data_IF_746419346842
#
_entry.id   IF_746419346842
#
_cell.length_a   1.000
_cell.length_b   1.000
_cell.length_c   1.000
_cell.angle_alpha   90.00
_cell.angle_beta   90.00
_cell.angle_gamma   90.00
#
_symmetry.space_group_name_H-M   'P 1'
#
loop_
_entity.id
_entity.type
_entity.pdbx_description
1 polymer ?
#
# COMPACT_ATOMS: atom_id res chain seq x y z
N UNK A 1 21.19 -32.61 15.33
CA UNK A 1 19.67 -32.96 15.26
C UNK A 1 19.18 -33.96 13.69
N UNK A 2 19.21 -32.98 12.30
CA UNK A 2 18.58 -33.79 10.99
C UNK A 2 19.51 -35.36 11.04
N UNK A 3 20.85 -35.06 11.48
CA UNK A 3 21.56 -36.64 11.23
C UNK A 3 20.13 -38.15 11.73
N UNK A 4 20.17 -37.80 13.33
CA UNK A 4 19.06 -38.22 13.87
C UNK A 4 17.98 -38.63 13.44
N UNK A 5 17.38 -37.69 13.18
CA UNK A 5 15.95 -38.03 12.21
C UNK A 5 16.25 -39.23 10.93
N UNK A 6 17.19 -38.54 10.35
CA UNK A 6 17.34 -39.48 8.92
C UNK A 6 17.94 -40.87 9.56
N UNK A 7 18.60 -40.78 10.37
CA UNK A 7 18.82 -42.34 11.03
C UNK A 7 17.53 -43.29 11.48
N UNK A 8 16.57 -42.50 12.56
CA UNK A 8 15.48 -42.59 13.40
C UNK A 8 14.45 -43.26 12.27
N UNK A 9 14.32 -42.43 11.25
CA UNK A 9 12.76 -42.25 10.06
C UNK A 9 12.91 -43.24 9.28
N UNK A 10 13.59 -44.15 8.58
CA UNK A 10 14.28 -44.76 7.64
C UNK A 10 13.51 -44.60 6.71
N UNK A 11 13.52 -43.43 6.36
CA UNK A 11 12.83 -43.20 4.98
C UNK A 11 13.02 -41.52 4.57
N UNK A 12 13.03 -40.80 3.46
CA UNK A 12 13.54 -39.10 2.55
C UNK A 12 12.27 -38.58 3.37
N UNK A 13 12.95 -37.06 3.99
CA UNK A 13 11.97 -36.14 4.24
C UNK A 13 12.40 -34.64 3.63
N UNK A 14 11.96 -34.01 3.05
CA UNK A 14 12.70 -32.82 2.60
C UNK A 14 12.65 -31.67 3.79
N UNK A 15 13.29 -30.73 3.81
CA UNK A 15 14.13 -29.33 5.08
C UNK A 15 13.80 -28.48 3.83
N UNK A 16 13.23 -27.54 5.23
CA UNK A 16 12.63 -26.00 4.55
C UNK A 16 12.41 -25.02 5.46
N UNK A 17 13.76 -24.48 6.35
CA UNK A 17 13.53 -23.29 7.10
C UNK A 17 13.71 -21.76 6.65
N UNK A 18 13.77 -21.43 5.53
CA UNK A 18 13.94 -20.07 5.19
C UNK A 18 12.63 -19.52 4.21
N UNK A 19 12.17 -18.17 5.34
CA UNK A 19 11.37 -17.48 4.68
C UNK A 19 11.64 -16.56 3.41
N UNK A 20 11.49 -15.31 2.91
CA UNK A 20 12.01 -14.53 1.91
C UNK A 20 13.24 -13.87 2.45
N UNK A 21 13.34 -13.10 3.68
CA UNK A 21 14.53 -13.01 3.98
C UNK A 21 15.15 -13.74 4.01
N UNK A 22 15.33 -14.88 5.16
CA UNK A 22 16.39 -16.02 5.20
C UNK A 22 16.86 -16.26 3.65
N UNK A 23 15.89 -16.59 2.72
CA UNK A 23 16.57 -17.03 1.44
C UNK A 23 17.93 -16.70 0.83
N UNK A 24 17.92 -14.86 0.91
CA UNK A 24 19.01 -14.09 1.05
C UNK A 24 19.71 -14.21 1.77
N UNK A 25 19.37 -13.99 3.70
CA UNK A 25 20.62 -13.93 4.31
C UNK A 25 21.36 -14.87 4.98
N UNK A 26 20.54 -16.29 4.63
CA UNK A 26 21.07 -16.99 5.25
C UNK A 26 21.42 -18.58 3.88
N UNK A 27 22.32 -18.02 2.58
CA UNK A 27 22.27 -18.76 1.13
C UNK A 27 22.41 -20.34 1.42
N UNK A 28 23.56 -20.93 2.52
CA UNK A 28 24.03 -22.04 2.90
C UNK A 28 22.88 -22.65 3.25
N UNK A 29 21.73 -22.40 4.23
CA UNK A 29 20.75 -22.80 4.65
C UNK A 29 19.11 -23.21 4.48
N UNK A 30 19.39 -23.07 2.62
CA UNK A 30 18.24 -23.32 1.90
C UNK A 30 17.69 -24.64 2.31
N UNK A 31 18.82 -25.86 2.20
CA UNK A 31 17.99 -27.39 1.97
C UNK A 31 17.68 -27.40 0.65
N UNK A 32 16.37 -27.95 0.75
CA UNK A 32 15.78 -29.10 -0.22
C UNK A 32 14.56 -27.72 -0.73
N UNK A 33 14.11 -27.27 0.33
CA UNK A 33 13.12 -25.88 -0.25
C UNK A 33 13.07 -24.96 0.65
N UNK A 34 12.45 -23.62 -0.25
CA UNK A 34 12.80 -22.35 0.24
C UNK A 34 10.93 -21.99 0.28
N UNK A 35 10.99 -20.85 1.56
CA UNK A 35 9.25 -20.36 1.42
C UNK A 35 9.27 -19.01 1.16
N UNK A 36 9.59 -18.69 -0.21
CA UNK A 36 8.80 -17.44 -0.63
C UNK A 36 7.49 -16.99 -0.19
N UNK A 37 7.51 -15.84 0.65
CA UNK A 37 6.08 -15.32 0.82
C UNK A 37 5.96 -14.01 0.38
N UNK A 38 6.68 -12.66 1.27
CA UNK A 38 6.26 -11.37 0.34
C UNK A 38 7.40 -11.43 -0.70
N UNK A 39 8.41 -11.88 -0.59
CA UNK A 39 9.02 -11.73 -2.16
C UNK A 39 8.34 -12.06 -3.58
N UNK A 40 7.32 -13.15 -3.33
CA UNK A 40 7.05 -13.26 -4.16
C UNK A 40 6.25 -12.21 -5.06
N UNK A 41 6.03 -10.94 -4.15
CA UNK A 41 4.91 -9.95 -4.39
C UNK A 41 5.63 -8.79 -4.87
N UNK A 42 7.67 -9.15 -5.11
CA UNK A 42 8.26 -8.47 -5.62
C UNK A 42 8.72 -7.38 -4.04
N UNK A 43 8.35 -7.70 -2.69
CA UNK A 43 8.98 -6.82 -1.49
C UNK A 43 9.92 -7.76 -1.09
N UNK A 44 11.08 -6.88 -1.06
CA UNK A 44 12.30 -6.79 -0.55
C UNK A 44 12.57 -7.23 1.16
N UNK A 45 13.19 -7.96 2.13
CA UNK A 45 13.48 -7.99 3.16
C UNK A 45 14.54 -6.78 3.25
N UNK A 46 15.46 -6.48 2.52
CA UNK A 46 17.06 -5.75 2.65
C UNK A 46 16.54 -4.67 1.58
N UNK A 47 17.09 -3.34 1.97
CA UNK A 47 17.43 -2.84 0.43
C UNK A 47 18.02 -2.65 -0.78
N UNK A 48 19.17 -3.95 -0.42
CA UNK A 48 19.83 -4.52 -1.14
C UNK A 48 19.49 -5.41 -2.75
N UNK A 49 18.26 -5.72 -2.06
CA UNK A 49 17.17 -7.03 -2.64
C UNK A 49 16.04 -6.29 -3.61
N UNK A 50 15.96 -5.07 -3.25
CA UNK A 50 14.97 -4.35 -4.13
C UNK A 50 15.27 -4.22 -6.02
N UNK A 51 16.75 -3.70 -6.10
CA UNK A 51 16.60 -4.02 -7.91
C UNK A 51 16.45 -5.01 -8.35
N UNK A 52 15.95 -6.31 -7.85
CA UNK A 52 16.20 -7.98 -8.23
C UNK A 52 14.98 -8.37 -8.02
N UNK A 53 13.64 -7.32 -7.22
CA UNK A 53 12.33 -7.80 -7.30
C UNK A 53 11.32 -6.39 -7.92
N UNK A 54 10.44 -7.11 -8.58
CA UNK A 54 9.23 -6.14 -9.49
C UNK A 54 8.07 -6.05 -8.23
N UNK A 55 7.74 -5.10 -7.62
CA UNK A 55 6.57 -5.02 -7.22
C UNK A 55 5.59 -5.77 -7.98
N UNK A 56 4.46 -6.33 -7.85
CA UNK A 56 3.51 -6.62 -9.04
C UNK A 56 2.02 -6.55 -8.47
N UNK A 57 1.86 -5.86 -7.69
CA UNK A 57 0.04 -5.02 -7.05
C UNK A 57 0.65 -3.46 -7.23
N UNK A 58 -0.78 -3.20 -7.77
CA UNK A 58 -0.86 -1.59 -7.36
C UNK A 58 -2.38 -1.32 -6.92
N UNK A 59 -2.36 -0.70 -5.81
CA UNK A 59 -4.11 -0.62 -5.51
C UNK A 59 -4.55 1.59 -6.62
N UNK A 60 -5.63 1.24 -7.00
CA UNK A 60 -6.39 2.55 -7.42
C UNK A 60 -8.17 2.23 -7.36
N UNK A 61 -7.60 3.79 -7.13
CA UNK A 61 -9.40 4.52 -6.81
C UNK A 61 -9.23 5.23 -8.08
N UNK A 62 -10.29 6.16 -7.82
CA UNK A 62 -11.23 7.13 -8.54
C UNK A 62 -11.44 8.38 -8.27
N UNK A 63 -11.41 9.76 -8.92
CA UNK A 63 -11.94 10.76 -8.52
C UNK A 63 -13.12 10.80 -8.69
N UNK A 64 -13.71 10.98 -7.60
CA UNK A 64 -15.34 10.34 -7.62
C UNK A 64 -15.97 12.05 -7.80
N UNK A 65 -15.66 13.18 -7.21
CA UNK A 65 -16.16 14.52 -7.19
C UNK A 65 -15.02 15.51 -6.71
N UNK A 66 -15.00 16.68 -7.81
CA UNK A 66 -14.15 18.09 -7.54
C UNK A 66 -14.85 18.69 -6.83
N UNK A 67 -14.87 19.60 -5.82
CA UNK A 67 -15.10 20.59 -4.62
C UNK A 67 -14.93 21.81 -4.39
N UNK A 68 -15.31 22.92 -4.93
CA UNK A 68 -14.33 24.08 -4.50
C UNK A 68 -14.47 24.84 -2.90
N UNK A 69 -14.06 24.67 -1.96
CA UNK A 69 -13.82 25.23 -0.66
C UNK A 69 -13.62 26.82 -0.67
N UNK A 70 -14.40 27.66 0.23
CA UNK A 70 -13.45 29.29 0.17
C UNK A 70 -12.90 29.18 1.49
N UNK A 71 -12.15 30.04 1.65
CA UNK A 71 -11.37 30.40 2.95
C UNK A 71 -12.43 29.91 4.19
N UNK A 72 -12.09 29.61 5.14
CA UNK A 72 -12.82 29.33 6.02
C UNK A 72 -14.13 28.04 6.41
N UNK A 73 -14.27 27.38 4.98
CA UNK A 73 -14.96 25.99 5.00
C UNK A 73 -14.33 25.41 5.72
N UNK A 74 -14.75 23.93 6.39
CA UNK A 74 -14.56 23.11 6.82
C UNK A 74 -15.39 21.65 5.72
N UNK A 75 -14.09 20.58 5.85
CA UNK A 75 -14.56 19.52 5.31
C UNK A 75 -14.44 18.38 6.23
N UNK A 76 -15.09 17.29 6.18
CA UNK A 76 -14.89 15.67 6.66
C UNK A 76 -15.77 15.68 8.41
N UNK A 77 -15.64 14.55 8.90
CA UNK A 77 -15.77 14.47 10.22
C UNK A 77 -15.38 15.11 11.04
N UNK A 78 -15.90 16.08 12.21
CA UNK A 78 -15.60 16.82 13.60
C UNK A 78 -15.03 18.26 12.79
N UNK A 79 -15.44 18.32 11.43
CA UNK A 79 -14.64 19.72 11.13
C UNK A 79 -12.65 19.68 11.05
N UNK A 80 -12.36 18.61 11.31
CA UNK A 80 -10.83 18.35 11.50
C UNK A 80 -9.83 19.11 9.82
N UNK A 81 -10.52 19.67 9.13
CA UNK A 81 -9.89 20.30 8.59
C UNK A 81 -11.00 22.08 8.51
N UNK A 82 -10.04 22.84 8.15
CA UNK A 82 -10.64 24.17 7.78
C UNK A 82 -9.94 24.86 6.27
N UNK A 83 -10.18 25.31 5.45
CA UNK A 83 -9.26 25.98 4.53
C UNK A 83 -9.25 27.36 4.72
N UNK A 84 -7.69 27.11 4.90
CA UNK A 84 -7.00 28.37 5.18
C UNK A 84 -7.02 29.27 3.88
N UNK A 85 -7.41 29.13 2.70
CA UNK A 85 -7.11 30.01 1.78
C UNK A 85 -8.31 29.29 0.71
N UNK A 86 -8.93 29.43 -0.59
CA UNK A 86 -9.51 28.91 -1.79
C UNK A 86 -9.38 27.71 -1.89
N UNK A 87 -9.51 26.75 -1.81
CA UNK A 87 -9.00 25.32 -2.71
C UNK A 87 -10.28 24.29 -3.26
N UNK A 88 -9.38 23.80 -3.96
CA UNK A 88 -10.05 22.72 -5.18
C UNK A 88 -9.50 21.13 -3.99
N UNK A 89 -10.62 20.51 -3.79
CA UNK A 89 -10.86 19.36 -3.41
C UNK A 89 -11.43 18.08 -3.92
N UNK A 90 -10.74 17.19 -4.45
CA UNK A 90 -10.59 15.87 -4.71
C UNK A 90 -11.37 15.11 -3.86
N UNK A 91 -12.38 14.47 -4.00
CA UNK A 91 -13.21 13.29 -3.26
C UNK A 91 -13.04 11.84 -3.94
N UNK A 92 -12.27 10.92 -3.39
CA UNK A 92 -11.71 10.13 -3.59
C UNK A 92 -12.57 8.85 -3.08
N UNK A 93 -12.88 7.70 -4.33
CA UNK A 93 -13.58 6.82 -3.82
C UNK A 93 -13.18 5.25 -3.50
N UNK A 94 -12.41 5.43 -2.10
CA UNK A 94 -11.47 4.94 -1.52
C UNK A 94 -11.49 5.32 0.16
N UNK A 95 -11.99 4.34 1.11
CA UNK A 95 -11.82 4.78 2.24
C UNK A 95 -10.95 3.95 3.32
N UNK A 96 -11.37 3.98 4.51
CA UNK A 96 -10.61 2.63 5.39
C UNK A 96 -11.16 0.98 5.62
N UNK A 97 -12.55 0.85 5.03
CA UNK A 97 -12.85 -0.08 4.55
C UNK A 97 -12.21 -1.14 3.71
N UNK A 98 -11.41 -0.09 2.82
CA UNK A 98 -11.14 -1.23 1.57
C UNK A 98 -9.14 -0.81 1.93
N UNK A 99 -9.04 -0.66 2.90
CA UNK A 99 -7.46 -0.74 3.24
C UNK A 99 -6.65 0.60 3.54
N UNK A 100 -6.97 1.97 3.33
CA UNK A 100 -6.93 2.97 3.48
C UNK A 100 -7.11 3.97 5.31
N UNK A 101 -5.81 3.06 5.50
CA UNK A 101 -6.11 3.72 6.99
C UNK A 101 -6.46 4.76 7.53
N UNK A 102 -7.01 5.39 8.63
CA UNK A 102 -7.58 6.40 9.32
C UNK A 102 -6.51 7.64 9.78
N UNK A 103 -5.17 6.64 10.11
CA UNK A 103 -4.12 7.10 10.36
C UNK A 103 -3.51 7.89 9.15
N UNK A 104 -3.95 7.88 8.18
CA UNK A 104 -3.29 8.53 6.91
C UNK A 104 -3.88 10.02 6.93
N UNK A 105 -5.19 10.39 8.00
CA UNK A 105 -5.85 11.53 8.06
C UNK A 105 -4.99 13.23 7.71
N UNK A 106 -5.32 13.99 7.69
CA UNK A 106 -4.90 15.44 8.01
C UNK A 106 -3.38 15.83 7.78
N UNK A 107 -2.96 14.84 6.24
CA UNK A 107 -1.56 15.49 5.36
C UNK A 107 -0.91 14.24 5.93
N UNK A 108 -0.92 13.32 6.44
CA UNK A 108 0.32 12.22 6.69
C UNK A 108 -0.10 11.62 5.52
N UNK A 109 -1.04 10.76 4.81
CA UNK A 109 -1.61 10.08 4.19
C UNK A 109 -1.25 11.06 2.44
N UNK A 110 -0.85 10.58 1.16
CA UNK A 110 -1.05 11.19 -0.30
C UNK A 110 -1.78 10.27 -0.67
N UNK A 111 -2.31 11.02 -1.99
CA UNK A 111 -2.67 10.11 -3.32
C UNK A 111 -1.73 10.44 -4.46
N UNK A 112 -1.56 9.36 -5.70
CA UNK A 112 -1.19 9.78 -6.82
C UNK A 112 -2.06 10.28 -8.18
N UNK A 113 -2.10 11.21 -8.64
CA UNK A 113 -3.25 11.77 -9.67
C UNK A 113 -2.35 12.18 -11.03
N UNK A 114 -2.28 11.76 -12.15
CA UNK A 114 -1.64 11.96 -13.41
C UNK A 114 -0.13 12.29 -12.89
N UNK A 115 0.13 11.20 -11.76
CA UNK A 115 1.69 10.74 -11.68
C UNK A 115 2.31 12.01 -10.68
N UNK A 116 1.13 13.04 -10.27
CA UNK A 116 1.82 14.01 -9.36
C UNK A 116 0.89 14.02 -8.07
N UNK A 117 1.27 13.91 -6.68
CA UNK A 117 0.74 13.38 -5.27
C UNK A 117 0.64 14.86 -4.97
N UNK A 118 -0.38 14.77 -4.16
CA UNK A 118 -1.66 15.28 -3.31
C UNK A 118 -2.21 14.34 -2.29
N UNK A 119 -2.17 15.93 -0.93
CA UNK A 119 -2.16 15.46 0.21
C UNK A 119 -3.26 15.05 0.57
N UNK A 120 -3.49 14.19 1.80
CA UNK A 120 -5.21 14.09 1.61
C UNK A 120 -5.00 14.56 3.32
N UNK A 121 -6.39 15.76 2.80
CA UNK A 121 -7.17 16.72 3.81
C UNK A 121 -8.17 16.27 4.43
N UNK A 122 -8.45 16.79 5.83
CA UNK A 122 -9.20 16.32 6.74
C UNK A 122 -9.28 14.29 7.51
N UNK A 123 -10.28 13.85 7.87
CA UNK A 123 -10.21 13.26 8.07
C UNK A 123 -10.31 11.53 6.72
N UNK A 124 -9.78 10.58 6.56
CA UNK A 124 -9.90 9.72 6.26
C UNK A 124 -11.61 8.91 6.38
N UNK A 125 -12.93 8.84 5.88
CA UNK A 125 -14.03 8.49 6.36
C UNK A 125 -14.18 6.59 5.56
N UNK A 126 -15.15 5.74 5.89
CA UNK A 126 -14.99 4.64 5.16
C UNK A 126 -14.84 4.10 3.85
N UNK A 127 -15.45 4.52 3.10
CA UNK A 127 -15.46 5.13 1.63
C UNK A 127 -15.01 6.21 0.67
N UNK A 128 -14.32 6.96 1.66
CA UNK A 128 -14.20 8.31 1.14
C UNK A 128 -13.23 9.00 1.88
N UNK A 129 -12.17 9.25 0.65
CA UNK A 129 -11.12 10.49 1.57
C UNK A 129 -10.98 11.84 0.66
N UNK A 130 -10.44 12.81 1.27
CA UNK A 130 -10.54 14.01 0.63
C UNK A 130 -8.87 14.30 0.58
N UNK A 131 -8.87 15.05 -0.88
CA UNK A 131 -7.54 15.24 -1.33
C UNK A 131 -7.13 16.43 -2.02
N UNK A 132 -6.11 17.69 -1.54
CA UNK A 132 -5.95 19.09 -2.20
C UNK A 132 -5.24 19.01 -3.45
N UNK A 133 -6.01 19.23 -4.26
CA UNK A 133 -5.26 19.47 -5.73
C UNK A 133 -5.70 20.86 -6.35
N UNK A 134 -5.15 21.75 -5.39
CA UNK A 134 -5.41 23.24 -5.84
C UNK A 134 -4.42 23.56 -6.34
N UNK A 135 -4.55 24.12 -7.58
CA UNK A 135 -3.47 24.07 -9.00
C UNK A 135 -3.50 23.37 -9.76
N UNK A 136 -4.56 21.74 -9.89
CA UNK A 136 -4.31 21.28 -10.75
C UNK A 136 -5.04 21.27 -11.81
N UNK A 137 -5.20 20.49 -12.88
CA UNK A 137 -5.93 20.05 -13.78
C UNK A 137 -7.02 18.72 -13.34
N UNK A 138 -6.74 18.17 -12.27
CA UNK A 138 -7.65 16.67 -11.99
C UNK A 138 -8.72 16.96 -11.78
N UNK A 139 -9.70 16.11 -12.28
CA UNK A 139 -11.32 16.01 -13.15
C UNK A 139 -12.00 14.75 -12.38
N UNK A 140 -12.84 14.89 -12.47
CA UNK A 140 -14.01 13.59 -11.98
C UNK A 140 -13.71 12.82 -13.16
N UNK A 141 -13.76 11.16 -12.71
CA UNK A 141 -12.93 10.20 -13.77
C UNK A 141 -11.68 9.55 -13.22
N UNK A 142 -10.81 10.87 -12.83
CA UNK A 142 -9.59 11.04 -13.20
C UNK A 142 -8.91 8.74 -12.13
N UNK A 143 -8.09 8.15 -12.80
CA UNK A 143 -7.82 7.73 -11.75
C UNK A 143 -6.15 7.76 -10.72
N UNK A 144 -6.56 7.14 -9.67
CA UNK A 144 -5.90 7.78 -8.06
C UNK A 144 -5.26 6.41 -8.01
N UNK A 145 -3.93 6.60 -7.97
CA UNK A 145 -3.16 5.75 -7.44
C UNK A 145 -2.50 5.80 -5.63
N UNK A 146 -3.01 4.86 -5.06
CA UNK A 146 -3.13 4.57 -3.52
C UNK A 146 -1.60 4.01 -3.05
N UNK A 147 -1.01 3.15 -3.93
CA UNK A 147 0.27 2.86 -4.11
C UNK A 147 0.81 1.84 -5.69
N UNK A 148 1.65 2.12 -6.05
CA UNK A 148 2.16 1.84 -7.42
C UNK A 148 3.82 1.87 -7.71
N UNK A 149 3.86 2.63 -8.89
CA UNK A 149 5.03 3.20 -9.28
C UNK A 149 4.99 4.58 -8.77
N UNK A 150 3.84 5.42 -8.20
CA UNK A 150 4.70 6.83 -7.91
C UNK A 150 4.81 6.70 -6.68
N UNK A 151 3.88 5.92 -5.66
CA UNK A 151 4.08 5.80 -4.34
C UNK A 151 3.77 4.33 -4.25
N UNK A 152 5.30 4.40 -3.22
CA UNK A 152 5.58 2.85 -2.74
C UNK A 152 5.21 2.39 -1.65
N UNK A 153 5.01 0.97 -1.93
CA UNK A 153 3.69 0.48 -0.78
C UNK A 153 5.12 0.47 0.41
N UNK A 154 6.07 0.89 0.36
CA UNK A 154 7.08 1.02 2.34
C UNK A 154 6.85 2.34 2.12
N UNK A 155 6.76 2.90 1.66
CA UNK A 155 6.61 4.35 2.16
C UNK A 155 5.10 4.14 2.61
N UNK A 156 4.03 3.81 1.89
CA UNK A 156 2.65 3.82 2.63
C UNK A 156 2.75 3.35 4.01
N UNK A 157 3.30 2.02 3.79
CA UNK A 157 3.92 1.20 5.56
C UNK A 157 4.57 2.31 6.32
N UNK A 158 5.21 2.63 6.12
CA UNK A 158 6.13 3.82 6.85
C UNK A 158 4.92 5.07 7.49
N UNK A 159 3.82 5.29 6.74
CA UNK A 159 3.39 6.47 6.77
C UNK A 159 2.17 5.79 7.81
N UNK A 160 1.45 4.48 7.57
CA UNK A 160 0.46 3.80 8.28
C UNK A 160 1.49 3.39 9.98
N UNK A 161 2.49 3.68 9.83
CA UNK A 161 3.30 3.26 11.26
C UNK A 161 3.22 1.36 11.22
N UNK A 162 3.50 0.84 10.03
CA UNK A 162 3.54 -0.93 9.78
C UNK A 162 4.75 -0.85 8.77
N UNK A 163 4.27 -2.37 8.50
CA UNK A 163 5.27 -2.81 7.40
C UNK A 163 4.13 -3.04 6.06
N UNK A 164 5.23 -3.19 4.92
CA UNK A 164 4.36 -3.73 3.91
C UNK A 164 3.35 -4.97 4.06
N UNK A 165 3.62 -6.27 4.41
CA UNK A 165 2.66 -7.10 4.97
C UNK A 165 1.47 -6.79 4.63
N UNK A 166 0.96 -5.57 5.94
CA UNK A 166 0.29 -5.10 6.57
C UNK A 166 -0.97 -4.61 5.08
N UNK A 167 -0.19 -4.09 4.83
CA UNK A 167 -0.65 -2.99 3.97
C UNK A 167 -1.63 -3.94 2.62
N UNK A 168 -0.81 -5.20 2.46
CA UNK A 168 -0.86 -6.11 1.38
C UNK A 168 -1.95 -6.88 2.05
N UNK A 169 -2.25 -7.17 3.11
CA UNK A 169 -3.35 -8.43 3.46
C UNK A 169 -4.19 -7.35 4.32
N UNK A 170 -3.95 -6.16 4.24
CA UNK A 170 -5.42 -5.53 4.82
C UNK A 170 -6.31 -4.83 3.90
N UNK A 171 -6.18 -4.97 2.30
CA UNK A 171 -7.08 -4.66 1.15
C UNK A 171 -8.04 -5.60 1.31
N UNK A 172 -8.91 -4.75 1.49
CA UNK A 172 -10.38 -5.81 1.53
C UNK A 172 -11.12 -6.43 0.72
N UNK A 173 -12.14 -7.22 0.74
CA UNK A 173 -12.84 -8.19 -0.25
C UNK A 173 -13.93 -6.95 -0.98
N UNK A 174 -14.00 -5.74 -0.39
CA UNK A 174 -14.92 -4.97 -1.40
C UNK A 174 -13.92 -4.38 -2.88
N UNK A 175 -12.35 -4.58 -2.41
CA UNK A 175 -11.80 -3.91 -3.36
C UNK A 175 -11.62 -5.20 -4.88
N UNK A 176 -11.85 -4.79 -5.74
CA UNK A 176 -12.09 -5.61 -7.08
C UNK A 176 -10.59 -5.92 -7.44
N UNK A 177 -10.49 -7.45 -7.38
CA UNK A 177 -8.73 -7.83 -7.99
C UNK A 177 -9.04 -7.90 -9.70
N UNK A 178 -8.09 -7.15 -10.14
CA UNK A 178 -7.77 -6.98 -11.71
C UNK A 178 -6.69 -8.05 -11.82
N UNK A 179 -6.54 -9.12 -12.64
CA UNK A 179 -5.12 -9.14 -13.12
C UNK A 179 -5.13 -9.01 -14.26
N UNK A 180 -3.82 -8.93 -14.29
CA UNK A 180 -3.11 -8.21 -16.01
C UNK A 180 -2.20 -9.29 -15.89
N UNK A 181 -2.23 -9.95 -17.41
CA UNK A 181 -1.12 -10.62 -17.99
C UNK A 181 -0.39 -10.00 -18.46
N UNK A 182 0.90 -9.42 -18.47
CA UNK A 182 2.21 -8.77 -18.97
C UNK A 182 3.17 -9.96 -19.92
#
# INVERSE_FOLDING_TARGET
MTGLFKEGLGYHFDRHILNSSGITGFPEAQFEMVRLGIGLYGIAGKAAEEPYLKPVSSLKATVSQVKKLKKGDSLGYGRAYIAPEDRTIAVISLGYADGFRRSLSNGVGEVAIHGKRFPVVGRVCMDMTMVDITGSAVAEGDEVEVFGSHISLYELARKMDTIPYEVLTSISQRVKRVYLME
#
